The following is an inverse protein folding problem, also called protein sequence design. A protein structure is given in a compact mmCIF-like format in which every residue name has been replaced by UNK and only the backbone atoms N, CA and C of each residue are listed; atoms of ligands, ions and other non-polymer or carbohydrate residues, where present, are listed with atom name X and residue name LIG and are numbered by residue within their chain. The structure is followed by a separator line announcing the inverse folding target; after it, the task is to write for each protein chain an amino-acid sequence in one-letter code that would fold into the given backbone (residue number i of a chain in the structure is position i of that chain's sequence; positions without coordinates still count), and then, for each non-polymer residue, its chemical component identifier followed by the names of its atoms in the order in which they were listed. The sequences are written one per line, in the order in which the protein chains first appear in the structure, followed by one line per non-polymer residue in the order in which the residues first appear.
data_IF_092828959283
#
_entry.id   IF_092828959283
#
_cell.length_a   1.000
_cell.length_b   1.000
_cell.length_c   1.000
_cell.angle_alpha   90.00
_cell.angle_beta   90.00
_cell.angle_gamma   90.00
#
_symmetry.space_group_name_H-M   'P 1'
#
loop_
_entity.id
_entity.type
_entity.pdbx_description
1 polymer ?
#
# COMPACT_ATOMS: atom_id res chain seq x y z
N UNK A 1 5.09 -20.57 50.92
CA UNK A 1 5.46 -19.00 50.02
C UNK A 1 4.03 -18.67 48.84
N UNK A 2 3.49 -19.79 48.35
CA UNK A 2 1.87 -19.15 47.73
C UNK A 2 0.68 -17.95 48.74
N UNK A 3 0.79 -18.90 49.95
CA UNK A 3 0.00 -18.23 51.26
C UNK A 3 0.58 -16.85 51.35
N UNK A 4 1.70 -17.10 51.78
CA UNK A 4 2.93 -15.12 52.00
C UNK A 4 2.26 -14.22 50.97
N UNK A 5 2.24 -14.89 49.30
CA UNK A 5 1.91 -13.81 48.48
C UNK A 5 0.23 -13.04 48.83
N UNK A 6 -0.72 -13.85 48.85
CA UNK A 6 -1.92 -13.96 49.23
C UNK A 6 -2.69 -13.20 50.17
N UNK A 7 -1.88 -13.05 51.24
CA UNK A 7 -2.01 -12.14 52.84
C UNK A 7 -2.53 -10.58 51.75
N UNK A 8 -1.70 -9.76 51.18
CA UNK A 8 -1.66 -8.10 50.91
C UNK A 8 -3.29 -8.80 49.84
N UNK A 9 -3.13 -9.51 49.18
CA UNK A 9 -4.54 -9.14 48.42
C UNK A 9 -5.94 -10.04 49.03
N UNK A 10 -5.88 -10.24 50.02
CA UNK A 10 -6.72 -10.46 51.06
C UNK A 10 -7.18 -9.08 51.88
N UNK A 11 -6.13 -8.36 52.37
CA UNK A 11 -6.52 -7.06 52.80
C UNK A 11 -6.73 -6.18 51.92
N UNK A 12 -6.09 -6.05 50.37
CA UNK A 12 -6.00 -5.26 49.34
C UNK A 12 -7.37 -5.35 48.72
N UNK A 13 -8.95 -5.19 49.16
CA UNK A 13 -10.39 -5.45 48.17
C UNK A 13 -9.77 -4.21 46.82
N UNK A 14 -9.45 -5.15 45.45
CA UNK A 14 -10.10 -5.00 44.33
C UNK A 14 -10.28 -3.56 44.46
N UNK A 15 -9.84 -2.17 44.30
CA UNK A 15 -10.97 -1.11 44.37
C UNK A 15 -11.86 -1.52 42.78
N UNK A 16 -13.26 -0.97 42.87
CA UNK A 16 -14.19 -2.03 41.41
C UNK A 16 -14.10 -0.12 40.97
N UNK A 17 -12.95 -0.24 39.76
CA UNK A 17 -11.78 0.77 38.93
C UNK A 17 -13.00 1.01 37.83
N UNK A 18 -13.54 1.67 38.31
CA UNK A 18 -14.48 1.99 37.05
C UNK A 18 -13.95 3.45 36.37
N UNK A 19 -13.05 2.81 35.81
CA UNK A 19 -12.32 3.77 34.94
C UNK A 19 -13.91 4.35 33.47
N UNK A 20 -13.42 5.45 33.93
CA UNK A 20 -14.35 6.40 32.96
C UNK A 20 -13.09 5.86 31.96
N UNK A 21 -13.65 5.63 30.62
CA UNK A 21 -12.83 6.23 29.45
C UNK A 21 -12.82 7.64 29.43
N UNK A 22 -11.51 8.36 29.10
CA UNK A 22 -11.64 9.83 28.83
C UNK A 22 -12.86 9.82 27.73
N UNK A 23 -13.26 10.75 27.71
CA UNK A 23 -15.02 11.14 26.55
C UNK A 23 -14.36 11.87 25.12
N UNK A 24 -12.97 12.50 25.77
CA UNK A 24 -11.74 12.81 24.74
C UNK A 24 -11.68 11.95 23.17
N UNK A 25 -11.22 10.90 23.79
CA UNK A 25 -10.40 10.07 23.13
C UNK A 25 -11.31 8.88 22.19
N UNK A 26 -12.02 9.04 21.03
CA UNK A 26 -12.59 8.77 20.17
C UNK A 26 -11.93 7.83 19.61
N UNK A 27 -12.85 6.19 19.24
CA UNK A 27 -11.93 5.47 18.28
C UNK A 27 -11.54 5.96 17.35
N UNK A 28 -10.66 5.27 16.35
CA UNK A 28 -11.00 5.82 15.20
C UNK A 28 -11.91 4.80 14.30
N UNK A 29 -12.36 4.97 13.02
CA UNK A 29 -13.29 3.95 12.62
C UNK A 29 -12.36 2.92 11.53
N UNK A 30 -12.94 1.81 12.04
CA UNK A 30 -12.28 0.64 11.08
C UNK A 30 -11.89 1.59 9.83
N UNK A 31 -12.60 1.96 8.88
CA UNK A 31 -12.74 2.13 7.77
C UNK A 31 -11.48 3.04 7.59
N UNK A 32 -11.13 4.19 8.38
CA UNK A 32 -10.15 5.03 8.54
C UNK A 32 -8.76 4.59 8.46
N UNK A 33 -8.67 3.57 9.67
CA UNK A 33 -7.38 3.12 10.01
C UNK A 33 -6.93 2.43 9.39
N UNK A 34 -7.90 2.04 8.20
CA UNK A 34 -7.75 1.13 6.76
C UNK A 34 -7.25 1.84 5.90
N UNK A 35 -7.72 2.76 5.11
CA UNK A 35 -7.16 4.11 4.32
C UNK A 35 -6.14 4.53 4.56
N UNK A 36 -5.54 4.87 6.50
CA UNK A 36 -4.26 5.23 6.76
C UNK A 36 -3.33 4.15 6.48
N UNK A 37 -3.25 2.63 6.64
CA UNK A 37 -3.01 1.59 6.36
C UNK A 37 -2.64 1.49 4.65
N UNK A 38 -3.39 1.86 4.01
CA UNK A 38 -3.63 1.62 2.57
C UNK A 38 -2.45 3.08 2.04
N UNK A 39 -2.62 3.86 2.06
CA UNK A 39 -1.74 5.33 2.31
C UNK A 39 -0.43 5.06 2.32
N UNK A 40 -0.03 4.33 3.86
CA UNK A 40 1.10 4.12 4.20
C UNK A 40 1.74 2.87 3.65
N UNK A 41 0.99 2.24 2.87
CA UNK A 41 1.52 0.70 2.43
C UNK A 41 2.04 1.81 0.80
N UNK A 42 1.45 2.89 0.30
CA UNK A 42 1.76 3.42 -1.11
C UNK A 42 2.94 3.94 -1.27
N UNK A 43 3.18 4.40 0.43
CA UNK A 43 4.27 5.34 0.11
C UNK A 43 5.87 4.80 0.44
N UNK A 44 5.24 3.00 1.34
CA UNK A 44 6.67 2.73 2.01
C UNK A 44 7.08 1.84 0.41
N UNK A 45 6.31 1.67 -0.35
CA UNK A 45 6.24 0.74 -1.34
C UNK A 45 7.05 2.29 -2.66
N UNK A 46 6.35 2.97 -2.59
CA UNK A 46 6.48 4.08 -3.52
C UNK A 46 8.51 4.60 -3.15
N UNK A 47 9.08 3.66 -2.28
CA UNK A 47 10.73 4.43 -2.05
C UNK A 47 10.69 5.62 -1.17
N UNK A 48 9.68 6.13 -0.45
CA UNK A 48 9.97 7.52 -0.05
C UNK A 48 11.49 7.29 0.85
N UNK A 49 11.31 6.13 1.85
CA UNK A 49 12.98 6.09 2.46
C UNK A 49 13.95 6.10 1.68
N UNK A 50 13.76 5.14 0.48
CA UNK A 50 15.41 5.44 -0.47
C UNK A 50 15.03 6.77 -0.77
N UNK A 51 14.36 7.42 -1.41
CA UNK A 51 13.95 8.72 -1.83
C UNK A 51 15.25 9.61 -0.47
N UNK A 52 14.87 9.66 1.16
CA UNK A 52 15.06 10.35 1.75
C UNK A 52 16.94 10.29 1.82
N UNK A 53 16.82 8.52 1.47
CA UNK A 53 18.53 8.76 1.84
C UNK A 53 19.20 8.65 1.01
N UNK A 54 18.82 8.59 -0.37
CA UNK A 54 19.69 8.23 -2.00
C UNK A 54 19.48 9.69 -2.44
N UNK A 55 18.65 10.59 -2.28
CA UNK A 55 18.34 11.70 -2.79
C UNK A 55 18.37 11.72 -4.70
N UNK A 56 17.58 10.13 -5.02
CA UNK A 56 17.52 10.26 -6.49
C UNK A 56 17.13 11.44 -7.66
N UNK A 57 17.64 11.57 -8.72
CA UNK A 57 16.96 12.41 -9.81
C UNK A 57 15.59 12.03 -9.86
N UNK A 58 14.65 12.71 -9.98
CA UNK A 58 13.02 12.37 -10.42
C UNK A 58 12.95 11.37 -11.79
N UNK A 59 13.61 12.05 -12.84
CA UNK A 59 13.52 11.25 -14.22
C UNK A 59 14.85 11.38 -14.37
N UNK A 60 15.47 10.34 -15.67
CA UNK A 60 16.56 10.03 -16.46
C UNK A 60 16.47 10.42 -17.59
N UNK A 61 17.49 10.53 -18.20
CA UNK A 61 17.76 11.32 -19.57
C UNK A 61 18.78 10.36 -20.26
N UNK A 62 18.10 9.61 -21.58
CA UNK A 62 18.89 9.06 -22.54
C UNK A 62 19.13 9.86 -23.73
N UNK A 63 20.30 9.85 -24.30
CA UNK A 63 20.49 10.50 -25.72
C UNK A 63 20.42 9.38 -26.70
N UNK A 64 19.63 10.32 -27.52
CA UNK A 64 18.80 9.55 -28.66
C UNK A 64 20.20 9.43 -29.92
N UNK A 65 20.21 9.19 -30.74
CA UNK A 65 21.23 8.47 -32.19
C UNK A 65 21.95 10.32 -32.59
N UNK A 66 20.70 10.81 -32.39
CA UNK A 66 20.49 12.17 -32.66
C UNK A 66 21.20 13.20 -31.65
N UNK A 67 21.16 12.62 -30.89
CA UNK A 67 21.96 13.99 -29.78
C UNK A 67 21.13 14.40 -28.87
N UNK A 68 19.03 14.36 -29.46
CA UNK A 68 19.01 14.54 -28.39
C UNK A 68 18.38 13.87 -27.16
N UNK A 69 18.16 14.60 -25.98
CA UNK A 69 17.69 13.71 -24.94
C UNK A 69 16.58 13.50 -24.69
N UNK A 70 15.59 12.21 -24.33
CA UNK A 70 15.21 11.51 -24.00
C UNK A 70 14.69 10.73 -22.88
N UNK A 71 13.53 11.86 -22.18
CA UNK A 71 13.06 11.26 -20.71
C UNK A 71 13.16 10.04 -20.38
N UNK A 72 13.80 9.26 -19.46
CA UNK A 72 13.50 7.71 -19.33
C UNK A 72 13.01 7.49 -18.18
N UNK A 73 11.79 7.00 -17.84
CA UNK A 73 11.44 6.99 -16.54
C UNK A 73 11.79 6.08 -15.64
N UNK A 74 12.48 5.23 -15.95
CA UNK A 74 12.78 3.72 -15.02
C UNK A 74 14.67 3.24 -15.80
N UNK A 75 15.33 3.16 -14.49
CA UNK A 75 16.78 2.94 -14.55
C UNK A 75 17.25 1.43 -15.01
N UNK A 76 17.48 1.68 -16.26
CA UNK A 76 17.41 0.48 -17.05
C UNK A 76 19.09 -0.72 -16.07
N UNK A 77 18.61 -1.80 -16.07
CA UNK A 77 19.78 -2.43 -15.72
C UNK A 77 20.26 -2.78 -14.62
N UNK A 78 19.94 -1.73 -13.11
CA UNK A 78 20.24 -1.40 -12.17
C UNK A 78 19.25 -2.10 -11.11
N UNK A 79 18.91 -3.01 -10.36
CA UNK A 79 17.98 -3.56 -9.95
C UNK A 79 17.83 -2.81 -8.32
N UNK A 80 18.61 -2.39 -7.37
CA UNK A 80 18.92 -1.88 -6.77
C UNK A 80 18.81 0.03 -6.28
N UNK A 81 18.63 0.37 -7.80
CA UNK A 81 18.59 1.85 -8.11
C UNK A 81 16.95 2.05 -8.70
N UNK A 82 16.24 2.89 -8.53
CA UNK A 82 15.36 3.87 -8.75
C UNK A 82 14.95 5.04 -8.61
N UNK A 83 14.13 5.88 -9.88
CA UNK A 83 13.91 7.08 -10.00
C UNK A 83 12.78 7.03 -9.14
N UNK A 84 12.26 8.49 -8.48
CA UNK A 84 11.13 8.80 -8.06
C UNK A 84 10.18 8.29 -8.61
N UNK A 85 9.59 9.19 -10.08
CA UNK A 85 8.57 8.12 -10.88
C UNK A 85 8.55 7.01 -11.00
N UNK A 86 9.52 6.27 -11.08
CA UNK A 86 9.32 4.96 -11.36
C UNK A 86 9.02 4.32 -9.94
N UNK A 87 9.21 4.37 -8.74
CA UNK A 87 8.78 4.39 -7.53
C UNK A 87 7.49 4.46 -7.71
N UNK A 88 6.83 5.95 -7.74
CA UNK A 88 5.32 5.89 -7.44
C UNK A 88 4.34 5.62 -8.17
N UNK A 89 4.53 5.57 -9.73
CA UNK A 89 4.32 4.83 -10.57
C UNK A 89 4.15 3.14 -9.96
N UNK A 90 5.05 2.76 -9.95
CA UNK A 90 4.49 1.02 -9.35
C UNK A 90 4.50 0.93 -8.11
N UNK A 91 4.07 1.54 -6.79
CA UNK A 91 3.41 1.86 -5.68
C UNK A 91 1.93 1.81 -6.11
N UNK A 92 1.89 2.94 -7.01
CA UNK A 92 0.19 3.13 -8.02
C UNK A 92 -0.46 2.27 -8.03
N UNK A 93 0.67 1.41 -9.07
CA UNK A 93 -0.19 0.50 -9.53
C UNK A 93 -0.26 -0.77 -8.26
N UNK A 94 0.65 -1.10 -7.74
CA UNK A 94 -0.07 -1.85 -6.23
C UNK A 94 -1.21 -1.50 -5.49
N UNK A 95 -1.40 -0.07 -5.17
CA UNK A 95 -2.39 -0.03 -4.49
C UNK A 95 -3.47 0.03 -5.44
N UNK A 96 -3.50 -0.05 -6.88
CA UNK A 96 -4.80 0.00 -7.78
C UNK A 96 -5.54 -1.60 -7.93
N UNK A 97 -4.24 -2.21 -8.46
CA UNK A 97 -4.53 -3.73 -8.13
C UNK A 97 -4.99 -4.68 -6.85
N UNK A 98 -4.13 -3.62 -5.85
CA UNK A 98 -5.06 -4.24 -4.21
C UNK A 98 -6.45 -3.61 -4.36
N UNK A 99 -6.94 -2.92 -4.71
CA UNK A 99 -8.19 -1.69 -4.37
C UNK A 99 -9.21 -2.98 -5.23
N UNK A 100 -8.47 -3.32 -6.67
CA UNK A 100 -9.47 -4.20 -7.73
C UNK A 100 -9.84 -5.33 -6.78
N UNK A 101 -9.22 -6.07 -5.93
CA UNK A 101 -9.70 -6.76 -4.97
C UNK A 101 -10.82 -6.61 -3.77
N UNK A 102 -10.51 -5.48 -3.71
CA UNK A 102 -11.12 -5.07 -2.09
C UNK A 102 -12.97 -4.85 -2.73
N UNK A 103 -12.41 -3.92 -4.52
CA UNK A 103 -13.96 -3.73 -5.07
C UNK A 103 -15.03 -4.85 -5.07
N UNK A 104 -14.04 -6.26 -5.35
CA UNK A 104 -14.49 -7.61 -6.03
C UNK A 104 -14.71 -7.54 -4.91
N UNK A 105 -14.22 -8.06 -3.51
CA UNK A 105 -15.16 -8.39 -2.35
C UNK A 105 -16.35 -7.84 -1.82
N UNK A 106 -16.54 -6.60 -2.56
CA UNK A 106 -17.70 -5.51 -1.91
C UNK A 106 -18.76 -5.80 -2.92
N UNK A 107 -19.13 -6.43 -3.94
CA UNK A 107 -19.42 -6.68 -4.79
C UNK A 107 -20.69 -8.33 -4.35
N UNK A 108 -20.33 -8.56 -3.50
CA UNK A 108 -21.22 -9.48 -2.79
C UNK A 108 -21.96 -9.12 -1.92
N UNK A 109 -22.11 -7.64 -1.48
CA UNK A 109 -23.29 -7.09 -0.81
C UNK A 109 -24.48 -7.50 -1.65
N UNK A 110 -25.71 -7.97 -1.01
CA UNK A 110 -27.08 -8.10 -1.50
C UNK A 110 -27.69 -6.91 -2.10
N UNK A 111 -27.64 -5.69 -1.04
CA UNK A 111 -27.92 -4.23 -1.45
C UNK A 111 -27.55 -3.82 -2.47
N UNK A 112 -26.52 -4.40 -3.36
CA UNK A 112 -26.68 -3.60 -4.65
C UNK A 112 -27.66 -3.86 -5.99
N UNK A 113 -27.99 -3.27 -6.78
CA UNK A 113 -28.64 -3.00 -7.92
C UNK A 113 -27.74 -4.01 -8.66
N UNK A 114 -28.41 -5.17 -9.49
CA UNK A 114 -27.63 -5.80 -10.86
C UNK A 114 -26.89 -5.38 -11.82
N UNK A 115 -26.97 -4.34 -12.16
CA UNK A 115 -26.28 -3.45 -13.09
C UNK A 115 -25.07 -2.86 -12.62
N UNK A 116 -25.13 -2.17 -11.43
CA UNK A 116 -23.78 -1.30 -10.61
C UNK A 116 -23.50 -2.55 -10.13
N UNK A 117 -23.62 -3.97 -10.08
CA UNK A 117 -22.91 -4.96 -9.09
C UNK A 117 -21.84 -5.67 -10.36
N UNK A 118 -22.90 -5.84 -11.55
CA UNK A 118 -22.15 -6.10 -13.23
C UNK A 118 -21.19 -4.99 -13.37
N UNK A 119 -21.32 -3.99 -13.22
CA UNK A 119 -20.10 -2.74 -13.42
C UNK A 119 -19.12 -2.63 -12.45
N UNK A 120 -19.44 -2.57 -11.04
CA UNK A 120 -17.66 -3.20 -10.19
C UNK A 120 -16.99 -4.00 -10.71
N UNK A 121 -17.94 -5.29 -11.03
CA UNK A 121 -17.64 -6.58 -11.11
C UNK A 121 -16.10 -6.21 -12.37
N UNK A 122 -16.52 -5.69 -13.57
CA UNK A 122 -15.78 -5.30 -14.35
C UNK A 122 -14.86 -4.41 -13.89
N UNK A 123 -14.99 -3.42 -13.49
CA UNK A 123 -13.82 -2.19 -13.24
C UNK A 123 -13.18 -3.05 -12.57
N UNK A 124 -13.04 -4.27 -11.15
CA UNK A 124 -12.52 -4.50 -10.40
C UNK A 124 -11.75 -5.31 -11.13
N UNK A 125 -12.28 -6.27 -11.86
CA UNK A 125 -11.53 -7.20 -12.62
C UNK A 125 -10.07 -6.52 -13.69
N UNK A 126 -10.56 -5.22 -14.39
CA UNK A 126 -9.54 -4.70 -15.24
C UNK A 126 -8.86 -4.07 -14.36
N UNK A 127 -9.39 -3.67 -13.29
CA UNK A 127 -8.16 -3.08 -12.07
C UNK A 127 -7.26 -3.94 -11.86
N UNK A 128 -7.27 -4.83 -11.22
CA UNK A 128 -6.47 -6.01 -11.35
C UNK A 128 -5.45 -6.60 -12.27
N UNK A 129 -6.20 -6.64 -13.78
CA UNK A 129 -5.47 -7.31 -14.81
C UNK A 129 -4.58 -5.77 -15.42
N UNK A 130 -5.20 -4.65 -15.42
CA UNK A 130 -4.38 -3.74 -15.56
C UNK A 130 -2.88 -3.30 -15.21
N UNK A 131 -3.31 -3.35 -13.53
CA UNK A 131 -2.37 -3.57 -12.58
C UNK A 131 -1.25 -4.97 -12.66
N UNK A 132 -1.45 -5.91 -12.81
CA UNK A 132 -0.51 -6.82 -13.07
C UNK A 132 0.33 -6.62 -14.36
N UNK A 133 -0.53 -6.66 -15.52
CA UNK A 133 0.31 -6.28 -16.50
C UNK A 133 1.16 -5.17 -16.95
N UNK A 134 0.87 -4.00 -16.60
CA UNK A 134 1.81 -2.85 -16.08
C UNK A 134 3.11 -3.28 -15.28
N UNK A 135 3.01 -3.77 -13.98
CA UNK A 135 3.64 -3.89 -13.27
C UNK A 135 4.67 -5.58 -14.01
N UNK A 136 4.36 -6.35 -14.78
CA UNK A 136 4.83 -6.82 -15.55
C UNK A 136 5.93 -6.48 -16.35
N UNK A 137 5.21 -5.53 -17.14
CA UNK A 137 6.08 -4.60 -18.12
C UNK A 137 7.28 -4.03 -17.79
N UNK A 138 6.94 -3.37 -16.36
CA UNK A 138 8.09 -2.43 -15.38
C UNK A 138 8.91 -3.42 -15.32
N UNK A 139 8.92 -4.93 -14.70
CA UNK A 139 10.01 -5.79 -14.59
C UNK A 139 10.51 -5.90 -15.33
N UNK A 140 10.18 -6.25 -17.07
CA UNK A 140 10.94 -6.70 -18.00
C UNK A 140 11.52 -5.07 -18.47
N UNK A 141 10.79 -4.06 -18.58
CA UNK A 141 11.96 -2.48 -18.54
C UNK A 141 13.02 -2.49 -17.72
N UNK A 142 13.25 -2.49 -16.31
CA UNK A 142 14.21 -2.70 -15.64
C UNK A 142 15.22 -3.73 -15.75
N UNK A 143 14.86 -4.55 -15.67
CA UNK A 143 15.92 -6.06 -16.38
C UNK A 143 15.05 -7.00 -17.32
N UNK A 144 15.96 -5.82 -18.89
CA UNK A 144 15.69 -6.48 -20.10
C UNK A 144 16.46 -8.30 -20.27
N UNK A 145 15.62 -9.34 -20.36
CA UNK A 145 16.15 -10.81 -20.57
C UNK A 145 15.45 -11.46 -19.26
N UNK A 146 14.72 -10.88 -18.05
CA UNK A 146 13.91 -11.19 -17.27
C UNK A 146 13.25 -11.84 -18.02
N UNK A 147 12.24 -13.16 -17.86
CA UNK A 147 11.44 -14.22 -17.95
C UNK A 147 11.93 -14.26 -19.50
N UNK A 148 13.02 -14.69 -20.31
CA UNK A 148 12.88 -15.38 -21.38
C UNK A 148 12.76 -16.56 -21.50
#
# INVERSE_FOLDING_TARGET
METLYSLPFAVLEIPCLKLKRPSWFHKPSAMFVYALVLISYFLVCGGVIYDVIVEPPSIGSTVDEFGHSRPVAFLPYRVNGQYIMEGLASSFLFTMGGLGFVILDHTHNPNTPKLNRILLICVGFICILVSFATCWVFMRMKLPGYLQ
#
